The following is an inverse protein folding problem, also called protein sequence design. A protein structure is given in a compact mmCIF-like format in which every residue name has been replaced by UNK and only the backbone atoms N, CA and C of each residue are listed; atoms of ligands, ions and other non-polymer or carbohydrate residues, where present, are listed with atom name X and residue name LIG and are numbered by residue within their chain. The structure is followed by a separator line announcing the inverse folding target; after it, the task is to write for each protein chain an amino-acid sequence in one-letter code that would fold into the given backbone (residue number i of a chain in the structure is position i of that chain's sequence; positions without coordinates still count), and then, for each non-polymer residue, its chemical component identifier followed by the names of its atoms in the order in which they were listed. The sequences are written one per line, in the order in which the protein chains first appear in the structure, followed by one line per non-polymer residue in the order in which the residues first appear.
data_IF_331718233637
#
_entry.id   IF_331718233637
#
_cell.length_a   1.000
_cell.length_b   1.000
_cell.length_c   1.000
_cell.angle_alpha   90.00
_cell.angle_beta   90.00
_cell.angle_gamma   90.00
#
_symmetry.space_group_name_H-M   'P 1'
#
loop_
_entity.id
_entity.type
_entity.pdbx_description
1 polymer ?
#
# COMPACT_ATOMS: atom_id res chain seq x y z
N UNK A 1 -9.48 -25.20 7.95
CA UNK A 1 -8.81 -23.58 7.93
C UNK A 1 -8.10 -23.84 6.72
N UNK A 2 -8.52 -22.63 5.29
CA UNK A 2 -7.83 -22.72 4.38
C UNK A 2 -6.93 -21.35 4.62
N UNK A 3 -6.11 -22.24 5.01
CA UNK A 3 -4.10 -21.24 4.77
C UNK A 3 -4.46 -20.57 3.56
N UNK A 4 -4.95 -18.88 3.43
CA UNK A 4 -4.77 -18.84 1.96
C UNK A 4 -3.26 -18.05 2.12
N UNK A 5 -2.63 -19.08 1.09
CA UNK A 5 -1.03 -18.79 0.65
C UNK A 5 -1.01 -17.10 0.13
N UNK A 6 -0.23 -16.40 0.97
CA UNK A 6 -0.57 -14.86 0.15
C UNK A 6 0.62 -15.24 -1.02
N UNK A 7 0.08 -14.76 -1.91
CA UNK A 7 1.36 -14.93 -3.62
C UNK A 7 1.59 -13.50 -3.76
N UNK A 8 2.81 -13.01 -3.78
CA UNK A 8 3.20 -11.84 -4.22
C UNK A 8 3.30 -12.01 -5.76
N UNK A 9 3.36 -10.54 -6.40
CA UNK A 9 3.81 -10.34 -7.93
C UNK A 9 4.59 -9.37 -7.91
N UNK A 10 5.50 -9.42 -8.82
CA UNK A 10 6.16 -8.13 -9.57
C UNK A 10 4.98 -6.97 -10.01
N UNK A 11 5.44 -5.81 -9.15
CA UNK A 11 5.01 -5.06 -9.52
C UNK A 11 3.38 -4.41 -8.70
N UNK A 12 3.19 -5.64 -7.78
CA UNK A 12 2.57 -5.42 -6.33
C UNK A 12 3.00 -4.32 -5.47
N UNK A 13 2.17 -3.57 -4.75
CA UNK A 13 2.38 -2.44 -4.04
C UNK A 13 2.14 -3.01 -2.48
N UNK A 14 3.28 -3.18 -2.02
CA UNK A 14 3.24 -3.50 -0.52
C UNK A 14 3.92 -2.25 0.59
N UNK A 15 3.58 -2.69 1.70
CA UNK A 15 4.60 -2.13 2.66
C UNK A 15 4.81 -2.74 3.56
N UNK A 16 5.83 -2.64 4.76
CA UNK A 16 6.32 -2.98 5.76
C UNK A 16 5.05 -3.54 6.40
N UNK A 17 5.41 -4.74 7.33
CA UNK A 17 4.27 -4.91 8.30
C UNK A 17 4.65 -4.04 9.80
N UNK A 18 3.74 -3.59 10.31
CA UNK A 18 3.67 -2.90 11.77
C UNK A 18 4.04 -1.28 10.99
N UNK A 19 4.29 -0.77 9.73
CA UNK A 19 4.42 0.85 9.20
C UNK A 19 4.13 0.63 8.14
N UNK A 20 2.82 1.30 7.61
CA UNK A 20 1.91 1.78 6.67
C UNK A 20 2.50 2.33 5.44
N UNK A 21 3.14 3.26 6.18
CA UNK A 21 3.84 4.26 5.60
C UNK A 21 5.23 3.73 4.57
N UNK A 22 5.67 2.82 4.92
CA UNK A 22 7.03 1.90 4.49
C UNK A 22 6.53 1.38 3.28
N UNK A 23 5.82 2.18 2.29
CA UNK A 23 5.87 1.63 1.09
C UNK A 23 6.84 1.32 -0.05
N UNK A 24 6.37 0.32 -0.63
CA UNK A 24 7.43 -0.06 -2.03
C UNK A 24 6.51 -0.97 -3.00
N UNK A 25 7.85 -1.15 -4.08
CA UNK A 25 6.96 -2.26 -4.78
C UNK A 25 7.80 -3.03 -4.97
N UNK A 26 7.07 -4.73 -5.35
CA UNK A 26 7.79 -5.87 -5.25
C UNK A 26 8.85 -5.92 -6.65
N UNK A 27 9.77 -6.31 -6.58
CA UNK A 27 10.53 -6.33 -7.75
C UNK A 27 10.95 -8.11 -7.88
N UNK A 28 11.09 -8.79 -6.85
CA UNK A 28 11.37 -10.02 -6.77
C UNK A 28 10.60 -10.99 -5.71
N UNK A 29 10.39 -11.98 -6.21
CA UNK A 29 9.66 -13.09 -5.93
C UNK A 29 10.47 -14.56 -6.17
N UNK A 30 10.95 -15.09 -5.22
CA UNK A 30 11.81 -16.23 -5.35
C UNK A 30 12.51 -16.57 -4.17
N UNK A 31 13.56 -17.48 -4.40
CA UNK A 31 14.85 -18.07 -3.56
C UNK A 31 15.90 -16.61 -4.00
N UNK A 32 16.84 -16.98 -2.46
CA UNK A 32 18.31 -15.95 -2.07
C UNK A 32 19.23 -16.79 -1.79
N UNK A 33 19.98 -16.98 -2.75
CA UNK A 33 21.74 -17.85 -2.36
C UNK A 33 21.91 -17.75 -0.96
N UNK A 34 22.13 -18.81 -0.23
CA UNK A 34 22.54 -18.78 1.08
C UNK A 34 21.43 -18.69 2.49
N UNK A 35 19.73 -18.85 1.91
CA UNK A 35 19.18 -18.60 2.61
C UNK A 35 18.16 -19.61 2.05
N UNK A 36 16.91 -20.26 2.80
CA UNK A 36 16.12 -20.98 2.90
C UNK A 36 14.68 -20.08 2.63
N UNK A 37 14.15 -21.38 1.97
CA UNK A 37 12.47 -20.40 1.57
C UNK A 37 12.30 -19.26 0.89
N UNK A 38 11.08 -18.85 0.33
CA UNK A 38 11.04 -17.90 -0.45
C UNK A 38 11.34 -16.26 0.06
N UNK A 39 10.91 -15.58 -0.50
CA UNK A 39 11.55 -14.29 -0.74
C UNK A 39 10.88 -13.50 -1.53
N UNK A 40 10.78 -12.01 -0.70
CA UNK A 40 10.33 -10.64 -1.87
C UNK A 40 11.21 -9.91 -1.74
N UNK A 41 11.45 -9.33 -3.13
CA UNK A 41 12.93 -8.56 -3.18
C UNK A 41 11.54 -7.29 -3.50
N UNK A 42 11.80 -5.92 -2.32
CA UNK A 42 11.04 -4.86 -2.42
C UNK A 42 11.86 -3.41 -3.20
N UNK A 43 12.00 -2.73 -4.04
CA UNK A 43 12.08 -1.49 -4.18
C UNK A 43 10.97 -0.33 -3.39
N UNK A 44 12.11 0.76 -1.94
CA UNK A 44 11.14 1.15 -1.30
C UNK A 44 11.10 2.66 -2.17
N UNK A 45 10.16 3.05 -1.91
CA UNK A 45 9.57 4.09 -2.03
C UNK A 45 10.86 5.88 -2.10
N UNK A 46 10.91 5.71 -0.78
CA UNK A 46 11.48 6.47 0.00
C UNK A 46 13.05 6.57 0.21
N UNK A 47 13.37 5.52 -0.47
CA UNK A 47 14.71 5.01 -0.33
C UNK A 47 15.63 4.11 0.80
N UNK A 48 14.72 3.88 1.83
CA UNK A 48 14.94 3.62 3.26
C UNK A 48 14.85 1.67 3.21
N UNK A 49 15.73 1.26 2.04
CA UNK A 49 16.51 0.05 1.80
C UNK A 49 17.96 -0.06 2.60
N UNK A 50 18.14 -1.38 1.80
CA UNK A 50 19.47 -1.85 2.31
C UNK A 50 20.72 -1.93 1.04
N UNK A 51 20.20 -2.15 -0.25
CA UNK A 51 20.70 -2.54 -1.29
C UNK A 51 20.62 -1.98 -2.70
N UNK A 52 21.25 -2.29 -3.55
CA UNK A 52 20.61 -1.82 -4.86
C UNK A 52 19.93 -3.05 -5.68
N UNK A 53 19.19 -4.10 -4.82
CA UNK A 53 18.91 -5.58 -5.50
C UNK A 53 19.98 -6.86 -5.85
N UNK A 54 21.26 -6.19 -5.28
CA UNK A 54 22.70 -7.20 -5.36
C UNK A 54 22.70 -7.29 -3.91
N UNK A 55 22.90 -8.96 -4.03
CA UNK A 55 23.33 -9.62 -2.34
C UNK A 55 24.42 -10.86 -2.26
N UNK A 56 25.27 -10.12 -1.92
CA UNK A 56 26.57 -11.32 -1.93
C UNK A 56 26.74 -11.14 -3.33
N UNK A 57 27.49 -10.63 -4.23
CA UNK A 57 27.36 -10.51 -5.61
C UNK A 57 26.93 -11.16 -6.12
N UNK A 58 24.97 -11.68 -5.95
CA UNK A 58 24.27 -11.60 -6.99
C UNK A 58 22.98 -10.75 -7.12
N UNK A 59 22.75 -10.58 -8.02
CA UNK A 59 21.52 -9.41 -8.98
C UNK A 59 20.56 -10.29 -8.73
N UNK A 60 19.65 -10.22 -7.60
CA UNK A 60 17.71 -10.50 -8.00
C UNK A 60 17.29 -9.66 -8.86
N UNK A 61 17.13 -8.62 -8.70
CA UNK A 61 16.33 -7.60 -9.23
C UNK A 61 17.66 -5.90 -9.35
N UNK A 62 16.67 -4.92 -10.60
CA UNK A 62 17.30 -3.88 -10.06
C UNK A 62 16.28 -2.34 -9.54
N UNK A 63 16.96 -2.06 -8.44
CA UNK A 63 16.47 -1.08 -7.67
C UNK A 63 16.69 0.08 -8.17
N UNK A 64 15.57 1.01 -7.44
CA UNK A 64 16.09 2.65 -8.34
C UNK A 64 17.10 3.04 -7.82
N UNK A 65 17.68 3.19 -6.38
CA UNK A 65 19.02 3.26 -6.21
C UNK A 65 19.58 2.52 -5.33
N UNK A 66 21.05 2.85 -4.88
CA UNK A 66 22.07 1.79 -4.16
C UNK A 66 21.48 1.19 -2.71
N UNK A 67 20.38 2.08 -2.18
CA UNK A 67 19.50 2.14 -1.17
C UNK A 67 18.49 1.37 -0.93
N UNK A 68 17.80 1.59 -1.92
CA UNK A 68 16.21 1.33 -1.83
C UNK A 68 15.73 0.00 -2.22
N UNK A 69 16.66 -0.95 -2.58
CA UNK A 69 15.92 -2.27 -1.95
C UNK A 69 16.01 -3.04 -0.87
N UNK A 70 15.43 -4.13 -0.71
CA UNK A 70 15.52 -4.91 0.36
C UNK A 70 14.50 -6.25 0.09
N UNK A 71 15.31 -7.44 0.51
CA UNK A 71 14.58 -8.98 0.58
C UNK A 71 14.15 -9.12 1.21
N UNK A 72 13.07 -9.46 1.67
CA UNK A 72 12.43 -9.52 2.90
C UNK A 72 11.40 -10.47 3.12
N UNK A 73 10.88 -11.30 4.10
CA UNK A 73 10.10 -12.56 3.98
C UNK A 73 8.81 -12.24 4.19
N UNK A 74 7.76 -13.06 2.76
CA UNK A 74 6.63 -13.15 3.06
C UNK A 74 5.82 -12.18 4.21
N UNK A 75 6.14 -13.01 5.07
CA UNK A 75 5.23 -12.37 6.11
C UNK A 75 5.60 -10.99 6.79
N UNK A 76 6.73 -10.42 6.58
CA UNK A 76 7.11 -8.76 6.97
C UNK A 76 6.50 -7.76 5.79
N UNK A 77 5.40 -8.27 5.20
CA UNK A 77 5.31 -7.89 3.80
C UNK A 77 3.75 -7.48 4.18
N UNK A 78 2.54 -6.72 3.69
CA UNK A 78 1.19 -6.56 3.18
C UNK A 78 1.00 -6.98 1.72
N UNK A 79 0.08 -7.77 2.19
CA UNK A 79 -0.53 -8.27 1.19
C UNK A 79 -0.97 -7.12 -0.33
N UNK A 80 -0.41 -6.18 0.22
CA UNK A 80 -1.28 -5.15 -0.59
C UNK A 80 -2.59 -5.22 -0.61
N UNK A 81 -3.34 -3.65 -1.06
CA UNK A 81 -4.80 -4.10 -1.32
C UNK A 81 -5.17 -3.50 -2.91
N UNK A 82 -6.41 -4.11 -3.55
CA UNK A 82 -7.03 -3.48 -4.60
C UNK A 82 -6.91 -2.07 -4.86
N UNK A 83 -6.84 -1.96 -6.06
CA UNK A 83 -6.72 -0.25 -6.37
C UNK A 83 -8.14 0.29 -6.10
N UNK A 84 -9.15 -0.75 -6.47
CA UNK A 84 -10.70 -0.83 -6.49
C UNK A 84 -10.68 -0.22 -4.30
N UNK A 85 -9.95 -1.14 -3.35
CA UNK A 85 -10.23 -0.44 -2.52
C UNK A 85 -9.02 0.86 -2.17
N UNK A 86 -8.17 1.14 -2.44
CA UNK A 86 -7.60 2.02 -2.52
C UNK A 86 -8.49 3.50 -2.98
N UNK A 87 -9.05 3.07 -3.95
CA UNK A 87 -10.19 4.42 -4.13
C UNK A 87 -11.27 4.42 -3.45
N UNK A 88 -11.71 3.53 -2.53
CA UNK A 88 -12.84 3.49 -1.32
C UNK A 88 -12.23 4.42 -0.46
N UNK A 89 -10.71 3.76 0.23
CA UNK A 89 -10.27 4.68 1.56
C UNK A 89 -9.84 5.62 1.19
N UNK A 90 -9.59 6.29 -0.01
CA UNK A 90 -9.00 7.31 -0.58
C UNK A 90 -10.23 8.82 -0.75
N UNK A 91 -11.34 8.13 -1.66
CA UNK A 91 -12.25 8.91 -1.82
C UNK A 91 -13.85 8.58 -1.35
N UNK A 92 -13.97 7.94 -0.87
CA UNK A 92 -15.25 7.12 -0.25
C UNK A 92 -15.03 8.16 0.93
N UNK A 93 -15.57 9.21 0.64
CA UNK A 93 -15.43 10.10 2.07
C UNK A 93 -16.67 9.30 3.26
N UNK A 94 -16.36 9.22 4.49
CA UNK A 94 -17.08 9.18 5.90
C UNK A 94 -17.39 10.94 6.06
N UNK A 95 -18.52 11.14 4.99
CA UNK A 95 -19.48 11.85 5.19
C UNK A 95 -20.26 11.70 6.90
N UNK A 96 -19.80 12.06 7.87
CA UNK A 96 -20.63 11.27 8.74
C UNK A 96 -22.48 11.79 9.03
N UNK A 97 -22.94 11.35 9.47
CA UNK A 97 -24.35 11.56 9.30
C UNK A 97 -24.65 13.12 10.05
N UNK A 98 -24.23 13.42 10.77
CA UNK A 98 -23.57 14.48 11.64
C UNK A 98 -23.23 15.60 10.39
N UNK A 99 -22.42 15.24 10.33
CA UNK A 99 -21.66 16.33 8.86
C UNK A 99 -22.81 16.52 8.02
N UNK A 100 -23.20 15.60 7.03
CA UNK A 100 -24.53 15.53 6.26
C UNK A 100 -25.96 16.67 6.67
N UNK A 101 -26.42 16.12 8.16
CA UNK A 101 -27.16 17.11 8.90
C UNK A 101 -26.48 18.35 9.21
N UNK A 102 -25.32 18.82 9.79
CA UNK A 102 -25.02 20.00 9.51
C UNK A 102 -25.12 20.95 8.09
N UNK A 103 -25.09 20.69 6.89
CA UNK A 103 -25.08 21.00 5.45
C UNK A 103 -26.45 21.36 5.12
N UNK A 104 -26.17 22.80 5.49
CA UNK A 104 -27.79 23.61 5.44
C UNK A 104 -27.69 24.87 4.80
N UNK A 105 -28.46 25.65 4.35
CA UNK A 105 -28.73 27.00 3.97
C UNK A 105 -29.74 27.56 4.99
N UNK A 106 -29.76 28.60 5.09
CA UNK A 106 -31.23 29.51 5.23
C UNK A 106 -31.82 30.14 4.47
N UNK A 107 -33.32 29.91 4.02
CA UNK A 107 -34.15 30.30 3.63
C UNK A 107 -34.31 31.98 3.67
N UNK A 108 -34.72 32.42 2.44
CA UNK A 108 -35.47 33.94 2.84
C UNK A 108 -36.47 34.17 4.52
N UNK A 109 -36.86 32.89 4.64
CA UNK A 109 -37.82 32.97 5.50
C UNK A 109 -37.33 32.19 6.98
N UNK A 110 -36.00 32.28 6.99
CA UNK A 110 -34.76 32.12 8.24
C UNK A 110 -35.03 30.69 8.27
N UNK A 111 -35.46 29.76 7.50
CA UNK A 111 -35.77 28.60 7.26
C UNK A 111 -34.48 27.48 7.26
N UNK A 112 -34.16 26.52 7.65
CA UNK A 112 -33.09 25.25 7.72
C UNK A 112 -33.25 24.52 6.20
N UNK A 113 -32.66 25.17 5.36
CA UNK A 113 -32.60 23.97 3.94
C UNK A 113 -31.54 22.86 3.86
N UNK A 114 -31.79 21.73 3.55
CA UNK A 114 -30.88 20.48 3.42
C UNK A 114 -30.26 20.99 2.12
N UNK A 115 -28.45 20.86 1.99
CA UNK A 115 -27.94 21.38 0.40
C UNK A 115 -28.18 19.69 0.33
N UNK A 116 -28.64 19.83 -1.32
CA UNK A 116 -28.70 18.59 -2.17
C UNK A 116 -27.49 18.78 -3.31
N UNK A 117 -26.34 17.94 -3.42
CA UNK A 117 -25.38 17.97 -4.50
C UNK A 117 -26.56 17.92 -5.88
N UNK A 118 -26.44 18.24 -6.69
CA UNK A 118 -26.57 17.60 -8.23
C UNK A 118 -25.36 17.42 -8.88
N UNK A 119 -25.53 16.12 -9.09
CA UNK A 119 -24.10 15.89 -9.73
C UNK A 119 -24.63 16.10 -11.54
#
# INVERSE_FOLDING_TARGET
AKTSFISFKVGQRVHSVGDPRRIGSVKYVGTVEGYSGSWVGVDWDNGDGKHDGTVNGVRYFQARSGRSGSLARPQNLSAGISFLEALCIRYKGQSTKEEEEEMYVLSAKNRRVPVEFLG
#
